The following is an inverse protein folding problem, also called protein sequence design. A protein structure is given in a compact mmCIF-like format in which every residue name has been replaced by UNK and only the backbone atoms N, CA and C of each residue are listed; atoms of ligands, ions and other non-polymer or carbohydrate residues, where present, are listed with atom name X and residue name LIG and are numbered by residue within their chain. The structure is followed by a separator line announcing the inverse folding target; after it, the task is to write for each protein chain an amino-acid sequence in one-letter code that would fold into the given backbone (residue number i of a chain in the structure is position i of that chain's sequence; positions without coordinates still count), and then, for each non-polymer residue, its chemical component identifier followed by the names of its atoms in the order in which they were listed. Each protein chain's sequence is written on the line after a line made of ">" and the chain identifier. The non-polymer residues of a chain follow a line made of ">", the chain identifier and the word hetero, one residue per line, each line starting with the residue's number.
data_IF_807855180762
#
_entry.id   IF_807855180762
#
_cell.length_a   1.000
_cell.length_b   1.000
_cell.length_c   1.000
_cell.angle_alpha   90.00
_cell.angle_beta   90.00
_cell.angle_gamma   90.00
#
_symmetry.space_group_name_H-M   'P 1'
#
loop_
_entity.id
_entity.type
_entity.pdbx_description
1 polymer ?
#
# COMPACT_ATOMS: atom_id res chain seq x y z
N UNK A 1 -10.20 -3.91 -12.11
CA UNK A 1 -10.57 -3.82 -10.84
C UNK A 1 -10.08 -5.33 -9.61
N UNK A 2 -10.39 -4.80 -8.77
CA UNK A 2 -9.41 -5.62 -7.96
C UNK A 2 -10.00 -7.08 -7.48
N UNK A 3 -9.10 -8.37 -8.07
CA UNK A 3 -9.74 -10.04 -7.77
C UNK A 3 -9.26 -10.49 -6.92
N UNK A 4 -10.38 -11.12 -5.88
CA UNK A 4 -9.40 -11.81 -4.91
C UNK A 4 -9.64 -13.46 -5.30
N UNK A 5 -9.14 -14.46 -4.80
CA UNK A 5 -9.10 -15.91 -5.06
C UNK A 5 -9.75 -15.55 -3.80
N UNK A 6 -10.67 -16.98 -4.05
CA UNK A 6 -10.92 -17.39 -2.15
C UNK A 6 -10.95 -19.12 -2.21
N UNK A 7 -10.70 -19.80 -3.69
CA UNK A 7 -9.97 -21.43 -3.47
C UNK A 7 -8.85 -21.38 -4.64
N UNK A 8 -8.69 -22.87 -4.53
CA UNK A 8 -7.73 -23.11 -5.82
C UNK A 8 -8.38 -23.82 -6.53
N UNK A 9 -9.78 -24.46 -6.62
CA UNK A 9 -10.70 -24.30 -8.05
C UNK A 9 -10.79 -22.86 -9.11
N UNK A 10 -11.12 -21.82 -8.34
CA UNK A 10 -11.50 -20.65 -9.00
C UNK A 10 -10.12 -20.45 -9.12
N UNK A 11 -9.03 -20.13 -8.68
CA UNK A 11 -7.67 -20.12 -9.45
C UNK A 11 -7.16 -20.70 -10.71
N UNK A 12 -7.42 -21.96 -10.40
CA UNK A 12 -7.55 -22.73 -11.27
C UNK A 12 -7.77 -22.68 -13.12
N UNK A 13 -9.44 -22.21 -12.26
CA UNK A 13 -10.17 -21.69 -13.89
C UNK A 13 -9.72 -20.46 -14.63
N UNK A 14 -9.73 -19.51 -13.07
CA UNK A 14 -9.14 -17.99 -13.70
C UNK A 14 -7.30 -17.85 -14.45
N UNK A 15 -6.99 -19.17 -14.35
CA UNK A 15 -5.32 -19.29 -14.34
C UNK A 15 -4.46 -18.74 -13.99
N UNK A 16 -5.27 -18.47 -12.59
CA UNK A 16 -3.98 -17.66 -11.58
C UNK A 16 -3.33 -17.99 -10.40
N UNK A 17 -1.91 -17.52 -10.29
CA UNK A 17 -1.00 -18.61 -9.26
C UNK A 17 -1.41 -18.88 -8.14
N UNK A 18 -1.65 -19.70 -7.39
CA UNK A 18 -2.05 -20.16 -6.28
C UNK A 18 -1.14 -21.34 -5.44
N UNK A 19 -0.40 -21.04 -4.48
CA UNK A 19 0.27 -21.24 -3.29
C UNK A 19 -0.06 -22.27 -1.84
N UNK A 20 -1.04 -21.44 -1.02
CA UNK A 20 -1.93 -21.90 -0.16
C UNK A 20 -3.26 -20.88 0.28
N UNK A 21 -4.00 -21.50 0.64
CA UNK A 21 -5.30 -20.96 1.10
C UNK A 21 -4.98 -19.40 1.31
N UNK A 22 -5.92 -18.63 1.46
CA UNK A 22 -6.06 -17.19 1.69
C UNK A 22 -6.64 -17.04 2.82
N UNK A 23 -6.54 -15.56 3.50
CA UNK A 23 -7.06 -15.12 4.19
C UNK A 23 -8.97 -14.72 4.27
N UNK A 24 -9.58 -15.17 5.02
CA UNK A 24 -10.83 -14.36 4.99
C UNK A 24 -11.02 -12.59 5.10
N UNK A 25 -10.24 -11.94 4.43
CA UNK A 25 -10.37 -10.60 4.19
C UNK A 25 -11.13 -10.46 2.87
N UNK A 26 -11.86 -9.17 3.09
CA UNK A 26 -13.03 -8.51 2.46
C UNK A 26 -12.48 -7.14 1.87
N UNK A 27 -11.57 -6.65 2.95
CA UNK A 27 -11.43 -5.09 3.19
C UNK A 27 -10.29 -4.82 1.57
N UNK A 28 -10.05 -6.16 0.61
CA UNK A 28 -8.91 -5.43 -0.64
C UNK A 28 -9.72 -4.77 -1.72
N UNK A 29 -10.72 -4.20 -1.15
CA UNK A 29 -11.63 -2.69 -2.29
C UNK A 29 -10.63 -1.37 -2.06
N UNK A 30 -10.29 -1.78 -0.64
CA UNK A 30 -9.30 -0.39 -0.12
C UNK A 30 -7.51 -0.25 -0.48
N UNK A 31 -7.35 -1.74 -1.25
CA UNK A 31 -5.95 -2.03 -1.76
C UNK A 31 -5.48 -0.51 -2.69
N UNK A 32 -6.53 -0.50 -3.79
CA UNK A 32 -6.04 0.53 -4.43
C UNK A 32 -5.84 2.14 -3.85
N UNK A 33 -6.88 2.41 -2.91
CA UNK A 33 -6.44 3.71 -2.10
C UNK A 33 -4.40 3.55 -1.42
N UNK A 34 -3.75 2.26 -1.40
CA UNK A 34 -2.61 2.15 -0.62
C UNK A 34 -1.82 2.52 -1.80
N UNK A 35 -2.12 2.57 -3.11
CA UNK A 35 -1.06 2.23 -4.67
C UNK A 35 -0.71 3.75 -4.77
N UNK A 36 -1.85 5.09 -4.38
CA UNK A 36 -1.81 6.24 -4.77
C UNK A 36 -0.97 6.76 -4.25
N UNK A 37 -0.19 6.51 -3.22
CA UNK A 37 1.38 6.57 -2.53
C UNK A 37 2.42 6.85 -3.54
N UNK A 38 2.46 5.73 -4.63
CA UNK A 38 3.40 6.11 -6.05
C UNK A 38 2.53 7.44 -6.75
N UNK A 39 1.63 7.54 -6.54
CA UNK A 39 1.30 8.53 -7.83
C UNK A 39 1.41 10.13 -6.72
N UNK A 40 2.02 10.17 -5.43
CA UNK A 40 2.71 11.59 -5.12
C UNK A 40 3.66 12.23 -5.75
N UNK A 41 4.22 12.12 -6.90
CA UNK A 41 5.77 12.63 -7.13
C UNK A 41 6.05 14.17 -6.89
N UNK A 42 5.32 14.88 -6.40
CA UNK A 42 5.57 16.17 -5.88
C UNK A 42 6.55 15.87 -4.77
N UNK A 43 6.68 14.64 -3.95
CA UNK A 43 7.30 14.24 -2.73
C UNK A 43 8.47 13.68 -3.46
N UNK A 44 9.72 13.77 -2.68
CA UNK A 44 11.23 12.48 -3.09
C UNK A 44 10.63 11.50 -2.68
N UNK A 45 10.25 11.22 -1.58
CA UNK A 45 10.16 10.31 -0.43
C UNK A 45 8.56 10.35 0.08
N UNK A 46 7.76 8.89 0.44
CA UNK A 46 6.41 8.81 1.05
C UNK A 46 6.68 7.44 2.10
N UNK A 47 6.43 7.89 3.33
CA UNK A 47 6.17 7.21 4.30
C UNK A 47 4.85 6.55 4.55
N UNK A 48 4.41 5.56 4.04
CA UNK A 48 3.04 4.62 4.20
C UNK A 48 3.06 4.54 5.52
N UNK A 49 1.89 4.50 5.98
CA UNK A 49 1.22 3.97 7.82
C UNK A 49 0.01 3.72 7.44
N UNK A 50 -0.13 2.44 8.23
CA UNK A 50 -1.61 2.10 8.20
C UNK A 50 -2.91 3.15 9.34
N UNK A 51 -3.75 3.03 9.31
CA UNK A 51 -4.38 3.86 9.91
C UNK A 51 -4.27 2.77 11.38
N UNK A 52 -3.65 1.70 11.48
CA UNK A 52 -4.22 1.16 12.61
C UNK A 52 -2.72 0.91 13.35
N UNK A 53 -1.58 1.08 12.56
CA UNK A 53 -0.30 1.32 13.18
C UNK A 53 0.26 2.78 13.82
N UNK A 54 1.08 2.71 15.19
CA UNK A 54 1.51 3.56 15.67
C UNK A 54 2.86 3.29 15.60
N UNK A 55 3.60 4.73 15.63
CA UNK A 55 5.05 4.65 15.60
C UNK A 55 5.93 4.50 17.33
N UNK A 56 6.13 3.86 17.40
CA UNK A 56 7.10 4.32 18.72
C UNK A 56 8.15 5.29 18.58
N UNK A 57 8.93 5.60 17.34
CA UNK A 57 9.84 6.46 17.17
C UNK A 57 9.54 7.44 16.13
N UNK A 58 10.62 8.67 15.82
CA UNK A 58 10.75 9.93 15.02
C UNK A 58 11.38 9.09 13.69
N UNK A 59 9.86 8.98 12.64
CA UNK A 59 10.26 8.28 11.29
C UNK A 59 11.32 9.27 10.22
N UNK A 60 11.93 10.32 11.16
CA UNK A 60 12.74 11.57 9.74
C UNK A 60 13.82 10.58 9.33
N UNK A 61 14.69 9.83 10.05
CA UNK A 61 16.11 8.64 9.57
C UNK A 61 15.80 8.17 8.22
N UNK A 62 14.08 7.21 8.15
CA UNK A 62 13.81 6.69 7.25
C UNK A 62 13.47 7.41 5.91
N UNK A 63 13.61 8.80 5.82
CA UNK A 63 13.02 9.71 4.82
C UNK A 63 14.11 10.57 4.43
N UNK A 64 15.14 10.86 4.95
CA UNK A 64 16.86 11.71 5.28
C UNK A 64 17.41 10.90 4.61
N UNK A 65 17.76 9.73 4.24
CA UNK A 65 18.81 9.01 4.02
C UNK A 65 18.37 8.82 2.64
N UNK A 66 19.17 8.02 2.17
CA UNK A 66 18.92 7.54 0.61
C UNK A 66 18.48 6.43 0.58
N UNK A 67 17.28 5.94 1.11
CA UNK A 67 17.53 4.25 1.02
C UNK A 67 16.56 3.83 -0.41
N UNK A 68 16.48 2.41 -0.49
CA UNK A 68 16.11 1.61 -1.58
C UNK A 68 14.40 2.36 -1.98
N UNK A 69 14.46 1.88 -3.03
CA UNK A 69 12.89 2.68 -3.85
C UNK A 69 11.97 2.20 -3.22
N UNK A 70 12.20 0.83 -2.58
CA UNK A 70 10.57 0.92 -1.62
C UNK A 70 11.71 -0.41 -0.59
N UNK A 71 10.97 0.15 0.97
CA UNK A 71 11.11 -0.75 1.82
C UNK A 71 10.07 -1.28 2.55
N UNK A 72 9.63 -2.33 2.85
CA UNK A 72 9.20 -3.08 4.10
C UNK A 72 9.90 -3.83 5.05
N UNK A 73 8.53 -4.44 6.09
CA UNK A 73 9.05 -5.08 7.09
C UNK A 73 9.36 -6.55 6.93
N UNK A 74 10.44 -7.43 6.18
CA UNK A 74 10.14 -8.87 5.56
C UNK A 74 9.28 -9.95 6.80
N UNK A 75 8.37 -10.45 6.43
CA UNK A 75 7.75 -11.60 7.09
C UNK A 75 7.56 -13.00 6.33
N UNK A 76 7.69 -13.73 7.27
CA UNK A 76 7.24 -15.36 6.63
C UNK A 76 6.65 -16.07 7.60
N UNK A 77 6.38 -15.78 8.66
CA UNK A 77 5.16 -16.27 9.31
C UNK A 77 4.02 -16.36 8.30
N UNK A 78 3.48 -17.54 8.42
CA UNK A 78 2.23 -17.86 7.87
C UNK A 78 2.07 -18.24 6.50
N UNK A 79 3.03 -18.32 5.97
CA UNK A 79 3.26 -18.42 4.35
C UNK A 79 4.31 -19.11 3.72
N UNK A 80 3.67 -19.77 2.61
CA UNK A 80 4.79 -20.46 1.85
C UNK A 80 5.76 -19.85 1.26
N UNK A 81 6.04 -18.81 1.11
CA UNK A 81 6.82 -17.54 0.89
C UNK A 81 7.53 -16.36 1.30
N UNK A 82 8.79 -16.34 1.07
CA UNK A 82 9.36 -15.11 1.56
C UNK A 82 8.65 -13.61 1.50
N UNK A 83 7.89 -13.00 1.91
CA UNK A 83 7.20 -12.03 2.05
C UNK A 83 7.47 -10.64 2.51
N UNK A 84 6.61 -9.40 2.84
CA UNK A 84 6.95 -8.62 3.68
C UNK A 84 5.20 -8.36 4.32
N UNK A 85 5.36 -7.66 5.68
CA UNK A 85 4.36 -6.72 6.18
C UNK A 85 3.77 -4.92 5.37
N UNK A 86 2.60 -4.83 4.61
CA UNK A 86 2.44 -3.82 3.88
C UNK A 86 2.35 -2.59 4.94
N UNK A 87 2.05 -2.69 6.28
CA UNK A 87 1.35 -1.57 7.27
C UNK A 87 2.17 -0.56 7.09
N UNK A 88 3.34 -0.27 6.83
CA UNK A 88 4.59 0.53 6.97
C UNK A 88 5.82 -0.11 5.80
N UNK A 89 5.73 1.10 4.79
CA UNK A 89 6.66 1.06 4.00
C UNK A 89 7.37 2.35 3.40
N UNK A 90 8.75 2.02 3.11
CA UNK A 90 9.40 3.73 2.30
C UNK A 90 8.89 3.02 0.91
N UNK A 91 8.66 4.28 0.16
CA UNK A 91 8.56 4.62 -1.18
C UNK A 91 9.30 5.66 -2.10
N UNK A 92 9.82 5.36 -3.18
CA UNK A 92 9.93 6.26 -4.06
C UNK A 92 8.97 6.78 -4.71
N UNK A 93 8.05 7.96 -4.67
CA UNK A 93 7.23 7.84 -6.26
C UNK A 93 7.41 7.91 -7.63
N UNK A 94 6.49 7.45 -8.04
CA UNK A 94 6.70 7.07 -9.99
C UNK A 94 5.37 6.37 -10.04
N UNK A 95 4.79 7.37 -11.13
CA UNK A 95 4.04 7.32 -11.87
C UNK A 95 3.95 6.13 -12.72
N UNK A 96 5.24 5.52 -13.18
CA UNK A 96 5.40 4.46 -14.21
C UNK A 96 5.35 3.21 -13.53
N UNK A 97 5.53 3.43 -12.23
CA UNK A 97 5.16 2.14 -11.04
C UNK A 97 4.02 2.05 -10.45
N UNK A 98 3.27 3.05 -10.70
CA UNK A 98 1.76 3.15 -10.03
C UNK A 98 1.40 2.54 -10.79
N UNK A 99 1.16 2.87 -12.40
CA UNK A 99 0.72 1.90 -13.75
C UNK A 99 0.95 0.73 -13.59
N UNK A 100 2.35 -0.02 -13.42
CA UNK A 100 2.08 -1.41 -13.33
C UNK A 100 1.89 -1.88 -12.26
N UNK A 101 1.92 -1.45 -11.17
CA UNK A 101 0.91 -1.91 -9.48
C UNK A 101 -0.51 -2.15 -10.06
N UNK A 102 -1.20 -0.81 -10.88
CA UNK A 102 -2.34 -0.78 -11.27
C UNK A 102 -2.46 -2.19 -12.21
N UNK A 103 -2.22 -2.23 -12.94
CA UNK A 103 -2.13 -3.12 -14.15
C UNK A 103 -1.88 -4.42 -13.30
N UNK A 104 -1.03 -5.04 -12.54
CA UNK A 104 -0.91 -5.84 -11.80
C UNK A 104 -1.91 -6.23 -10.57
N UNK A 105 -2.42 -5.15 -10.22
CA UNK A 105 -3.66 -5.82 -9.76
C UNK A 105 -4.73 -6.20 -10.42
N UNK A 106 -5.15 -5.13 -11.38
CA UNK A 106 -6.41 -5.59 -12.26
C UNK A 106 -5.96 -6.96 -13.05
N UNK A 107 -4.99 -7.16 -13.21
CA UNK A 107 -4.87 -8.50 -14.35
C UNK A 107 -5.14 -9.83 -12.76
N UNK A 108 -5.30 -9.52 -11.61
CA UNK A 108 -5.12 -10.61 -10.72
C UNK A 108 -4.27 -11.79 -11.11
N UNK A 109 -2.88 -11.56 -11.62
CA UNK A 109 -2.06 -12.28 -11.82
C UNK A 109 -0.58 -12.27 -10.27
N UNK A 110 -1.55 -12.25 -9.24
CA UNK A 110 -0.19 -12.48 -8.12
C UNK A 110 -0.50 -13.29 -7.31
N UNK A 111 0.60 -13.40 -6.50
CA UNK A 111 0.34 -14.66 -5.59
C UNK A 111 -0.75 -14.67 -4.06
N UNK A 112 -1.78 -14.93 -4.30
CA UNK A 112 -2.99 -14.56 -3.09
C UNK A 112 -3.01 -15.45 -2.77
N UNK A 113 -2.91 -14.55 -0.71
CA UNK A 113 -2.63 -14.99 0.24
C UNK A 113 -3.08 -14.30 1.43
N UNK A 114 -3.30 -13.00 1.28
CA UNK A 114 -4.05 -11.81 2.13
C UNK A 114 -5.38 -11.34 1.45
N UNK A 115 -5.56 -11.07 0.15
CA UNK A 115 -6.50 -10.58 -0.84
C UNK A 115 -6.10 -9.42 -0.84
N UNK A 116 -5.79 -8.70 -0.67
CA UNK A 116 -5.15 -7.58 -0.33
C UNK A 116 -4.20 -6.42 -1.28
N UNK A 117 -4.07 -5.51 -0.96
CA UNK A 117 -2.31 -4.79 -1.78
C UNK A 117 -1.33 -5.25 -1.34
N UNK A 118 -1.41 -6.20 -0.42
CA UNK A 118 0.27 -6.51 0.16
C UNK A 118 0.57 -7.94 -1.06
N UNK A 119 -0.76 -8.78 -1.44
CA UNK A 119 -0.18 -9.55 -2.71
C UNK A 119 0.72 -9.39 -3.61
N UNK A 120 -0.09 -7.68 -4.36
CA UNK A 120 0.11 -7.29 -5.38
C UNK A 120 1.18 -7.04 -5.16
N UNK A 121 1.72 -6.02 -3.81
CA UNK A 121 2.98 -5.34 -3.98
C UNK A 121 4.44 -6.23 -3.91
N UNK A 122 4.10 -7.85 -3.50
CA UNK A 122 4.69 -8.83 -2.86
C UNK A 122 5.36 -9.66 -3.82
N UNK A 123 4.34 -9.55 -4.93
CA UNK A 123 4.85 -10.03 -6.61
C UNK A 123 5.82 -8.88 -7.26
N UNK A 124 5.70 -7.85 -6.74
CA UNK A 124 6.66 -6.85 -7.78
C UNK A 124 7.79 -6.22 -7.14
N UNK A 125 7.95 -6.90 -5.49
CA UNK A 125 8.98 -5.92 -4.43
C UNK A 125 9.73 -7.28 -3.98
N UNK A 126 10.75 -7.36 -3.70
CA UNK A 126 11.36 -9.02 -3.11
C UNK A 126 11.57 -7.79 -1.41
N UNK A 127 10.86 -8.42 -0.64
CA UNK A 127 11.52 -8.68 0.95
C UNK A 127 13.30 -7.84 1.20
N UNK A 128 13.99 -8.33 0.21
CA UNK A 128 15.61 -8.16 0.32
C UNK A 128 16.00 -6.97 -0.88
N UNK A 129 14.72 -6.00 -1.08
CA UNK A 129 15.15 -4.76 -1.50
C UNK A 129 15.20 -3.72 -0.48
N UNK A 130 15.16 -4.53 0.78
CA UNK A 130 15.58 -3.73 1.71
C UNK A 130 17.14 -3.74 2.17
N UNK A 131 17.67 -2.62 2.09
CA UNK A 131 18.64 -2.58 2.46
C UNK A 131 19.14 -2.52 3.60
N UNK A 132 19.83 -2.89 4.52
CA UNK A 132 19.91 -3.65 6.10
C UNK A 132 19.50 -2.73 7.18
N UNK A 133 18.50 -1.79 6.64
CA UNK A 133 17.72 -0.76 8.00
C UNK A 133 16.33 -1.30 8.00
N UNK A 134 16.18 -1.86 9.12
CA UNK A 134 14.90 -2.02 9.53
C UNK A 134 14.22 -0.84 9.67
N UNK A 135 12.61 -0.68 9.50
CA UNK A 135 11.73 0.21 9.58
C UNK A 135 11.81 0.53 10.39
N UNK A 136 10.95 2.09 11.00
CA UNK A 136 10.35 2.25 12.35
C UNK A 136 10.23 1.78 13.41
N UNK A 137 10.73 1.16 14.64
CA UNK A 137 9.79 0.64 15.51
C UNK A 137 8.34 0.57 15.75
N UNK A 138 7.27 -0.27 15.29
CA UNK A 138 5.42 0.35 15.90
C UNK A 138 5.10 -0.97 16.07
N UNK A 139 4.17 -0.55 16.19
CA UNK A 139 2.74 -1.61 16.76
C UNK A 139 2.02 -1.46 16.12
N UNK A 140 0.92 -2.67 15.95
CA UNK A 140 -0.44 -2.79 15.88
C UNK A 140 -1.26 -2.45 16.14
N UNK A 141 -2.37 -1.62 16.13
CA UNK A 141 -3.35 -2.10 17.46
C UNK A 141 -4.54 -2.28 16.90
N UNK A 142 -4.92 -3.95 17.25
CA UNK A 142 -6.08 -3.99 16.41
C UNK A 142 -7.35 -3.87 16.86
N UNK A 143 -7.79 -2.76 17.66
CA UNK A 143 -9.36 -2.24 18.37
C UNK A 143 -9.04 -0.66 18.47
N UNK A 144 -9.87 -0.21 18.02
CA UNK A 144 -10.49 0.94 18.01
C UNK A 144 -9.20 2.35 18.03
N UNK A 145 -9.21 2.78 16.55
CA UNK A 145 -9.01 3.91 15.72
C UNK A 145 -9.41 5.24 16.68
N UNK A 146 -10.80 5.62 17.37
CA UNK A 146 -10.96 6.44 17.99
C UNK A 146 -10.19 6.59 19.81
N UNK A 147 -9.14 5.38 20.16
CA UNK A 147 -8.48 5.27 21.52
C UNK A 147 -6.84 5.97 20.75
N UNK A 148 -6.21 5.71 19.87
CA UNK A 148 -5.04 5.95 19.10
C UNK A 148 -5.19 7.51 19.13
N UNK A 149 -5.84 8.32 18.26
CA UNK A 149 -6.05 9.73 18.20
C UNK A 149 -6.16 10.40 19.90
N UNK A 150 -6.67 9.81 20.89
CA UNK A 150 -7.11 10.64 21.76
C UNK A 150 -6.23 10.54 22.90
N UNK A 151 -4.95 9.48 22.64
CA UNK A 151 -3.67 10.06 23.70
C UNK A 151 -2.25 10.71 23.35
N UNK A 152 -2.52 10.63 21.49
CA UNK A 152 -1.48 11.35 21.08
C UNK A 152 -2.06 12.97 21.38
N UNK A 153 -3.23 13.45 21.61
CA UNK A 153 -3.82 14.57 21.77
C UNK A 153 -3.38 15.39 22.68
N UNK A 154 -3.68 14.25 23.89
CA UNK A 154 -2.94 14.81 25.12
C UNK A 154 -1.73 14.53 25.53
N UNK A 155 -0.81 13.68 25.15
CA UNK A 155 0.51 14.18 25.22
C UNK A 155 1.17 15.50 24.66
N UNK A 156 0.21 16.04 23.36
CA UNK A 156 0.85 17.03 22.65
C UNK A 156 0.47 18.42 23.09
N UNK A 157 -0.62 18.26 24.02
CA UNK A 157 -1.19 19.19 25.29
C UNK A 157 -0.13 19.45 26.56
N UNK A 158 0.51 17.98 26.83
CA UNK A 158 1.39 18.29 27.83
C UNK A 158 2.77 18.94 27.25
N UNK A 159 2.84 19.14 26.03
CA UNK A 159 4.47 19.23 25.53
C UNK A 159 4.38 20.86 25.38
N UNK A 160 2.81 21.91 25.60
CA UNK A 160 2.67 22.52 25.00
C UNK A 160 3.35 23.69 23.90
N UNK A 161 2.94 22.63 23.13
CA UNK A 161 3.36 23.31 21.64
C UNK A 161 1.46 23.70 20.94
N UNK A 162 1.76 25.48 20.94
CA UNK A 162 0.86 25.97 20.33
C UNK A 162 0.89 26.25 18.74
N UNK A 163 0.32 25.41 18.38
CA UNK A 163 0.26 25.37 16.19
C UNK A 163 -0.52 26.61 15.81
N UNK A 164 -0.47 27.58 15.49
CA UNK A 164 -1.20 28.47 14.58
C UNK A 164 -1.15 28.32 13.59
N UNK A 165 -2.73 27.51 12.80
CA UNK A 165 -3.19 27.16 11.74
C UNK A 165 -3.18 28.44 10.82
N UNK A 166 -2.24 28.69 9.60
CA UNK A 166 -2.83 29.79 8.69
C UNK A 166 -3.49 28.78 7.73
N UNK A 167 -4.75 29.08 7.77
CA UNK A 167 -5.27 28.73 6.46
C UNK A 167 -4.50 28.41 4.91
N UNK A 168 -4.35 27.23 4.34
CA UNK A 168 -3.38 27.03 3.25
C UNK A 168 -4.80 26.86 1.84
N UNK A 169 -4.12 27.89 1.12
CA UNK A 169 -5.05 28.69 -0.58
C UNK A 169 -5.51 26.99 -1.37
N UNK A 170 -6.63 27.58 -1.72
CA UNK A 170 -7.38 26.78 -2.60
C UNK A 170 -6.82 25.85 -3.83
N UNK A 171 -6.45 24.72 -3.28
CA UNK A 171 -6.43 23.79 -4.10
C UNK A 171 -7.23 23.38 -5.60
N UNK A 172 -7.08 23.25 -6.62
CA UNK A 172 -7.64 23.05 -7.47
C UNK A 172 -8.74 21.85 -7.57
N UNK A 173 -10.06 21.09 -7.83
CA UNK A 173 -11.01 20.87 -7.32
C UNK A 173 -11.06 20.01 -8.64
N UNK A 174 -10.18 18.96 -9.13
CA UNK A 174 -10.69 17.77 -9.21
C UNK A 174 -9.74 17.02 -8.52
N UNK A 175 -11.10 15.78 -7.77
CA UNK A 175 -11.22 15.28 -6.38
C UNK A 175 -10.10 14.23 -7.05
N UNK A 176 -8.90 13.58 -6.30
CA UNK A 176 -7.84 12.60 -6.45
C UNK A 176 -8.59 11.13 -7.13
N UNK A 177 -10.32 11.55 -6.69
CA UNK A 177 -11.00 9.98 -6.64
C UNK A 177 -11.09 9.97 -8.43
N UNK A 178 -11.46 11.70 -8.85
CA UNK A 178 -11.55 11.31 -10.46
C UNK A 178 -10.84 11.32 -11.49
N UNK A 179 -9.40 11.83 -10.92
CA UNK A 179 -8.50 11.10 -11.72
C UNK A 179 -7.71 9.64 -11.64
N UNK A 180 -8.26 9.06 -10.31
CA UNK A 180 -7.89 7.57 -9.89
C UNK A 180 -8.53 7.14 -11.23
N UNK A 181 -9.93 7.36 -11.26
CA UNK A 181 -11.05 6.57 -11.99
C UNK A 181 -10.76 6.53 -13.38
N UNK A 182 -10.00 7.64 -14.03
CA UNK A 182 -9.71 7.86 -15.20
C UNK A 182 -8.81 7.17 -15.43
N UNK A 183 -7.60 7.13 -14.65
CA UNK A 183 -6.27 6.40 -14.80
C UNK A 183 -6.33 4.68 -14.79
N UNK A 184 -7.93 4.14 -13.75
CA UNK A 184 -7.75 2.64 -13.80
C UNK A 184 -9.01 2.25 -15.02
N UNK A 185 -9.50 3.07 -15.61
CA UNK A 185 -10.17 2.91 -16.92
C UNK A 185 -9.51 3.21 -18.25
N UNK A 186 -8.76 4.13 -18.01
CA UNK A 186 -8.01 3.73 -19.21
C UNK A 186 -6.33 2.52 -18.78
N UNK A 187 -6.20 2.20 -18.21
CA UNK A 187 -5.36 0.99 -18.11
C UNK A 187 -6.26 0.13 -18.31
N UNK A 188 -7.55 -0.73 -17.38
CA UNK A 188 -8.71 -1.53 -17.90
C UNK A 188 -8.91 -1.73 -19.50
N UNK A 189 -8.81 -0.41 -20.67
CA UNK A 189 -8.95 -0.20 -21.98
C UNK A 189 -7.94 -0.75 -22.36
N UNK A 190 -6.35 -0.62 -22.14
CA UNK A 190 -5.29 -1.34 -22.74
C UNK A 190 -5.54 -2.52 -22.53
N UNK A 191 -5.44 -3.40 -20.77
CA UNK A 191 -5.46 -4.19 -20.87
C UNK A 191 -6.46 -5.46 -21.81
N UNK A 192 -7.45 -5.13 -21.94
CA UNK A 192 -8.78 -5.86 -22.40
C UNK A 192 -8.73 -5.73 -24.13
N UNK A 193 -8.57 -3.79 -24.63
CA UNK A 193 -8.50 -4.12 -26.24
C UNK A 193 -7.60 -4.70 -26.96
N UNK A 194 -6.63 -5.47 -26.52
CA UNK A 194 -6.01 -6.46 -27.15
C UNK A 194 -6.36 -7.73 -27.70
N UNK A 195 -7.62 -8.49 -26.48
CA UNK A 195 -8.19 -9.78 -27.01
C UNK A 195 -9.68 -9.59 -28.05
N UNK A 196 -9.85 -8.70 -28.98
CA UNK A 196 -10.87 -8.73 -29.96
C UNK A 196 -10.41 -8.78 -31.29
N UNK A 197 -9.18 -8.76 -31.43
CA UNK A 197 -8.27 -9.24 -32.89
C UNK A 197 -7.64 -10.27 -32.93
N UNK A 198 -7.93 -11.46 -33.02
CA UNK A 198 -7.27 -12.78 -33.30
C UNK A 198 -8.76 -13.38 -33.80
#
# INVERSE_FOLDING_TARGET
>A
FYRPVSSAEQAQAERRPWTQPTQDRRDGAATYYKFLAWALTRYKRVLHVDSDTVLAEAPDRYLTHQPPYFMATPATDERAYRGFISHLMVLTPDVGMFEQILAKAASGQYLAYTNTDQDVLETMFTASATGAQALPRHQHHPSNISTVWRWKWSQQRASGGRLRGRAADRCPRESLATSLQRTIDAVDSRAYGRRSRA
#
